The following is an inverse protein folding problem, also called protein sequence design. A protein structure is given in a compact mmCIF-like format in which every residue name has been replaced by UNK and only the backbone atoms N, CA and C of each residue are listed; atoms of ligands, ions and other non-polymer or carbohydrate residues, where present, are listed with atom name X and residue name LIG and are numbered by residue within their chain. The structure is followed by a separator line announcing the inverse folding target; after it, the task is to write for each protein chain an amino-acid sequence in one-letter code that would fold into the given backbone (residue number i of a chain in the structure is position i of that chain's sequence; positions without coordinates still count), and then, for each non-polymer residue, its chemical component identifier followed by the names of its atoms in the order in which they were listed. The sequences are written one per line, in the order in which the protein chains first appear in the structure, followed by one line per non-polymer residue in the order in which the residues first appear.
data_IF_773055265061
#
_entry.id   IF_773055265061
#
_cell.length_a   1.000
_cell.length_b   1.000
_cell.length_c   1.000
_cell.angle_alpha   90.00
_cell.angle_beta   90.00
_cell.angle_gamma   90.00
#
_symmetry.space_group_name_H-M   'P 1'
#
loop_
_entity.id
_entity.type
_entity.pdbx_description
1 polymer ?
#
# COMPACT_ATOMS: atom_id res chain seq x y z
N UNK A 1 -6.66 -14.53 -0.89
CA UNK A 1 -5.54 -13.55 -1.36
C UNK A 1 -5.78 -12.68 -2.19
N UNK A 2 -6.04 -13.41 -3.33
CA UNK A 2 -6.50 -12.40 -4.83
C UNK A 2 -7.43 -11.10 -4.91
N UNK A 3 -8.67 -11.11 -3.76
CA UNK A 3 -9.26 -10.19 -3.74
C UNK A 3 -8.88 -8.81 -2.83
N UNK A 4 -7.47 -9.65 -1.86
CA UNK A 4 -6.95 -8.23 -1.13
C UNK A 4 -6.30 -7.44 -2.13
N UNK A 5 -5.56 -7.98 -2.96
CA UNK A 5 -4.20 -8.08 -3.97
C UNK A 5 -4.84 -6.74 -4.97
N UNK A 6 -6.31 -7.20 -5.36
CA UNK A 6 -6.79 -6.71 -6.30
C UNK A 6 -7.29 -5.32 -5.63
N UNK A 7 -7.77 -5.64 -4.42
CA UNK A 7 -8.18 -4.12 -3.61
C UNK A 7 -6.60 -3.15 -4.04
N UNK A 8 -5.94 -3.59 -3.21
CA UNK A 8 -4.09 -2.89 -2.57
C UNK A 8 -4.21 -2.31 -4.39
N UNK A 9 -4.25 -3.13 -5.65
CA UNK A 9 -4.17 -2.53 -7.21
C UNK A 9 -4.67 -1.46 -7.48
N UNK A 10 -6.06 -1.71 -6.67
CA UNK A 10 -7.24 -0.65 -7.30
C UNK A 10 -7.00 1.00 -5.90
N UNK A 11 -6.66 0.75 -4.94
CA UNK A 11 -5.93 1.56 -4.23
C UNK A 11 -4.81 2.55 -4.79
N UNK A 12 -3.77 1.55 -5.27
CA UNK A 12 -2.87 1.86 -5.96
C UNK A 12 -3.30 2.97 -7.61
N UNK A 13 -4.19 2.42 -8.18
CA UNK A 13 -4.23 3.03 -9.36
C UNK A 13 -5.12 4.35 -9.26
N UNK A 14 -6.08 4.83 -7.76
CA UNK A 14 -6.61 5.73 -7.52
C UNK A 14 -5.39 6.87 -6.75
N UNK A 15 -4.22 6.18 -6.47
CA UNK A 15 -2.80 7.16 -6.15
C UNK A 15 -2.62 7.52 -7.40
N UNK A 16 -2.27 6.48 -8.55
CA UNK A 16 -1.50 6.83 -9.65
C UNK A 16 -2.36 8.10 -10.54
N UNK A 17 -3.88 7.85 -10.68
CA UNK A 17 -4.56 8.93 -11.19
C UNK A 17 -4.42 10.40 -10.32
N UNK A 18 -4.29 9.68 -8.61
CA UNK A 18 -4.20 11.30 -8.12
C UNK A 18 -2.86 12.11 -8.98
N UNK A 19 -1.83 11.19 -8.60
CA UNK A 19 -0.26 12.13 -9.16
C UNK A 19 -0.51 12.46 -9.93
N UNK A 20 -1.41 11.77 -11.88
CA UNK A 20 -1.60 12.44 -12.57
C UNK A 20 -2.17 13.56 -12.84
N UNK A 21 -3.17 13.57 -12.26
CA UNK A 21 -4.58 14.87 -12.26
C UNK A 21 -3.88 16.16 -11.30
N UNK A 22 -2.62 15.69 -10.45
CA UNK A 22 -1.94 16.90 -10.06
C UNK A 22 -0.91 17.09 -10.83
N UNK A 23 -0.69 16.58 -11.74
CA UNK A 23 0.66 17.26 -12.50
C UNK A 23 2.13 16.56 -12.17
N UNK A 24 2.00 15.70 -11.64
CA UNK A 24 3.39 14.97 -10.96
C UNK A 24 4.23 14.25 -12.29
N UNK A 25 5.31 14.55 -11.85
CA UNK A 25 6.17 14.18 -13.33
C UNK A 25 6.52 12.57 -13.31
N UNK A 26 6.34 12.43 -14.60
CA UNK A 26 6.78 10.80 -15.12
C UNK A 26 4.92 10.23 -15.20
N UNK A 27 5.21 8.47 -15.53
CA UNK A 27 4.58 8.48 -16.23
C UNK A 27 3.69 7.10 -15.25
N UNK A 28 2.56 7.36 -14.77
CA UNK A 28 1.63 6.50 -13.79
C UNK A 28 0.66 5.33 -14.48
N UNK A 29 0.85 4.69 -14.86
CA UNK A 29 0.11 3.33 -15.77
C UNK A 29 -0.02 2.40 -14.37
N UNK A 30 -1.35 1.96 -14.56
CA UNK A 30 -1.85 0.93 -13.65
C UNK A 30 -2.64 -0.37 -14.71
N UNK A 31 -3.01 -1.58 -14.71
CA UNK A 31 -2.94 -2.64 -15.77
C UNK A 31 -3.31 -3.75 -15.19
N UNK A 32 -4.08 -4.70 -15.78
CA UNK A 32 -4.48 -6.11 -15.17
C UNK A 32 -3.98 -6.59 -16.57
N UNK A 33 -3.91 -7.37 -16.75
CA UNK A 33 -3.28 -8.91 -17.90
C UNK A 33 -2.60 -10.22 -17.29
N UNK A 34 -3.64 -11.08 -17.71
CA UNK A 34 -3.68 -12.47 -17.29
C UNK A 34 -3.53 -12.59 -16.14
N UNK A 35 -4.41 -11.94 -15.25
CA UNK A 35 -4.37 -12.00 -13.70
C UNK A 35 -3.28 -11.68 -12.50
N UNK A 36 -1.97 -11.00 -13.76
CA UNK A 36 -1.24 -10.10 -13.02
C UNK A 36 -1.54 -8.41 -12.85
N UNK A 37 -0.95 -8.34 -11.78
CA UNK A 37 -1.82 -6.61 -11.46
C UNK A 37 -0.17 -5.81 -11.49
N UNK A 38 -0.23 -4.98 -12.66
CA UNK A 38 0.90 -4.19 -13.10
C UNK A 38 1.14 -2.51 -12.70
N UNK A 39 1.69 -2.18 -12.11
CA UNK A 39 1.85 -0.82 -11.71
C UNK A 39 3.42 0.10 -12.53
N UNK A 40 3.32 0.89 -13.42
CA UNK A 40 4.31 1.51 -13.65
C UNK A 40 4.73 3.08 -13.21
N UNK A 41 5.46 3.31 -12.58
CA UNK A 41 6.09 4.91 -11.87
C UNK A 41 7.29 5.36 -12.62
N UNK A 42 7.42 6.03 -13.50
CA UNK A 42 8.71 6.34 -14.44
C UNK A 42 9.25 7.58 -13.43
N UNK A 43 9.30 8.37 -12.22
CA UNK A 43 9.55 8.92 -11.50
C UNK A 43 10.64 8.22 -10.66
N UNK A 44 12.10 8.69 -10.58
CA UNK A 44 13.06 7.77 -10.28
C UNK A 44 12.87 7.47 -8.26
N UNK A 45 12.08 8.72 -7.66
CA UNK A 45 11.62 9.07 -6.12
C UNK A 45 10.54 7.75 -5.94
N UNK A 46 9.38 7.32 -7.01
CA UNK A 46 8.19 6.65 -7.11
C UNK A 46 8.93 5.43 -7.14
N UNK A 47 10.10 5.01 -7.60
CA UNK A 47 10.43 3.43 -8.39
C UNK A 47 9.88 2.71 -7.30
N UNK A 48 9.71 2.56 -6.45
CA UNK A 48 9.10 1.62 -5.40
C UNK A 48 8.06 1.01 -5.80
N UNK A 49 6.81 2.01 -6.10
CA UNK A 49 5.30 1.59 -6.55
C UNK A 49 5.74 0.77 -8.02
N UNK A 50 6.73 0.95 -8.88
CA UNK A 50 6.76 -0.02 -10.11
C UNK A 50 7.00 -1.43 -9.71
N UNK A 51 5.69 -2.44 -10.03
CA UNK A 51 5.22 -3.98 -9.32
C UNK A 51 4.59 -4.59 -10.48
N UNK A 52 4.94 -5.66 -10.41
CA UNK A 52 4.35 -6.72 -10.87
C UNK A 52 4.15 -7.85 -9.88
N UNK A 53 2.49 -7.98 -9.07
CA UNK A 53 2.12 -8.65 -8.72
C UNK A 53 1.19 -9.48 -9.01
N UNK A 54 0.75 -10.48 -7.89
CA UNK A 54 -0.46 -11.77 -8.82
C UNK A 54 0.74 -12.96 -9.16
N UNK A 55 1.95 -12.55 -8.95
CA UNK A 55 2.79 -13.84 -9.38
C UNK A 55 2.65 -15.21 -9.04
N UNK A 56 2.16 -16.10 -9.58
CA UNK A 56 1.92 -17.67 -9.09
C UNK A 56 2.69 -18.39 -10.08
N UNK A 57 3.02 -19.58 -9.64
CA UNK A 57 3.54 -20.98 -10.60
C UNK A 57 2.73 -20.89 -11.80
N UNK A 58 1.89 -20.51 -11.98
CA UNK A 58 0.96 -21.20 -13.20
C UNK A 58 1.20 -19.79 -14.20
N UNK A 59 1.69 -18.63 -13.89
CA UNK A 59 1.68 -17.56 -14.38
C UNK A 59 3.05 -16.78 -14.85
N UNK A 60 3.73 -17.67 -14.58
CA UNK A 60 5.13 -17.64 -14.01
C UNK A 60 5.79 -16.83 -15.35
N UNK A 61 5.69 -17.39 -16.56
CA UNK A 61 6.37 -17.58 -17.97
C UNK A 61 5.71 -16.12 -18.24
N UNK A 62 4.41 -16.00 -18.21
CA UNK A 62 4.00 -14.40 -18.34
C UNK A 62 4.31 -13.27 -17.90
N UNK A 63 4.53 -13.58 -16.66
CA UNK A 63 5.21 -12.51 -15.15
C UNK A 63 6.75 -11.83 -16.03
N UNK A 64 7.41 -13.11 -16.34
CA UNK A 64 8.32 -12.96 -16.98
C UNK A 64 8.91 -11.96 -18.19
N UNK A 65 7.75 -12.95 -19.15
CA UNK A 65 7.42 -12.03 -20.73
C UNK A 65 7.34 -10.44 -19.80
N UNK A 66 6.10 -10.41 -19.53
CA UNK A 66 5.59 -8.65 -18.71
C UNK A 66 6.56 -7.85 -18.76
N UNK A 67 7.70 -8.50 -18.02
CA UNK A 67 8.64 -7.91 -17.11
C UNK A 67 9.76 -7.19 -18.24
N UNK A 68 9.74 -8.30 -18.89
CA UNK A 68 10.65 -7.88 -20.24
C UNK A 68 9.98 -7.04 -21.43
N UNK A 69 8.96 -6.62 -21.52
CA UNK A 69 8.42 -5.95 -22.27
C UNK A 69 9.05 -4.39 -22.10
N UNK A 70 9.62 -4.03 -23.50
CA UNK A 70 9.41 -2.31 -23.54
C UNK A 70 9.30 -1.13 -22.88
N UNK A 71 7.88 -1.63 -22.55
CA UNK A 71 7.08 -0.54 -21.40
C UNK A 71 7.86 -0.35 -20.13
N UNK A 72 9.18 -1.21 -19.89
CA UNK A 72 9.57 -0.52 -18.41
C UNK A 72 10.97 -0.22 -18.84
N UNK A 73 11.39 0.38 -20.45
CA UNK A 73 12.37 0.87 -20.65
C UNK A 73 13.11 1.80 -19.36
N UNK A 74 13.79 1.85 -19.02
CA UNK A 74 14.34 2.72 -17.84
C UNK A 74 13.56 2.42 -16.33
N UNK A 75 12.71 1.70 -16.47
CA UNK A 75 12.00 1.07 -15.25
C UNK A 75 12.62 -0.11 -14.49
N UNK A 76 12.63 -0.53 -13.60
CA UNK A 76 12.93 -2.16 -12.64
C UNK A 76 11.57 -2.46 -11.93
N UNK A 77 10.86 -2.99 -12.31
CA UNK A 77 9.84 -3.20 -11.78
C UNK A 77 10.03 -4.67 -10.93
N UNK A 78 9.42 -4.61 -9.56
CA UNK A 78 9.28 -5.41 -8.51
C UNK A 78 8.48 -6.81 -8.66
N UNK A 79 8.65 -7.94 -9.16
CA UNK A 79 8.11 -9.26 -9.08
C UNK A 79 7.46 -9.64 -8.02
N UNK A 80 6.59 -9.53 -7.17
CA UNK A 80 6.01 -9.89 -5.84
C UNK A 80 5.00 -11.53 -6.47
N UNK A 81 5.63 -12.05 -5.17
CA UNK A 81 4.88 -13.87 -5.59
C UNK A 81 4.34 -13.95 -4.52
N UNK A 82 2.92 -14.64 -4.40
CA UNK A 82 2.22 -14.88 -3.54
C UNK A 82 2.85 -16.08 -2.70
N UNK A 83 4.13 -17.29 -3.19
CA UNK A 83 4.58 -18.45 -2.69
C UNK A 83 6.27 -17.91 -3.20
N UNK A 84 6.80 -19.04 -2.70
CA UNK A 84 8.63 -19.25 -2.92
C UNK A 84 8.54 -19.60 -4.74
N UNK A 85 9.31 -18.47 -5.77
CA UNK A 85 9.18 -18.96 -6.97
C UNK A 85 10.71 -19.38 -7.47
N UNK A 86 10.93 -19.75 -8.23
CA UNK A 86 12.26 -20.13 -8.62
C UNK A 86 12.49 -19.20 -10.09
N UNK A 87 13.32 -17.89 -9.69
CA UNK A 87 13.20 -17.21 -10.96
C UNK A 87 14.91 -16.77 -11.66
N UNK A 88 15.41 -17.74 -12.36
CA UNK A 88 16.76 -18.11 -12.48
C UNK A 88 17.00 -16.28 -13.03
N UNK A 89 18.42 -15.78 -12.94
CA UNK A 89 18.57 -14.22 -13.35
C UNK A 89 17.75 -12.97 -12.18
N UNK A 90 16.98 -13.50 -11.76
CA UNK A 90 16.57 -12.53 -10.89
C UNK A 90 17.08 -12.36 -9.47
N UNK A 91 16.82 -10.94 -9.03
CA UNK A 91 17.55 -10.76 -8.00
C UNK A 91 16.44 -10.96 -6.69
N UNK A 92 16.73 -11.94 -5.40
CA UNK A 92 15.87 -11.15 -4.37
C UNK A 92 15.88 -10.15 -3.97
N UNK A 93 15.04 -9.49 -3.76
CA UNK A 93 14.75 -8.22 -3.11
C UNK A 93 14.00 -8.55 -1.41
N UNK A 94 13.81 -7.50 -0.41
CA UNK A 94 13.09 -7.53 0.18
C UNK A 94 11.66 -7.68 0.30
N UNK A 95 11.51 -8.64 1.13
CA UNK A 95 10.15 -9.21 1.01
C UNK A 95 8.85 -7.70 1.23
N UNK A 96 7.74 -8.18 0.78
CA UNK A 96 6.55 -7.36 0.78
C UNK A 96 5.64 -8.38 2.18
N UNK A 97 4.70 -7.19 2.38
CA UNK A 97 3.79 -8.10 3.56
C UNK A 97 2.74 -7.57 3.59
N UNK A 98 1.68 -8.48 3.36
CA UNK A 98 0.34 -8.57 2.98
C UNK A 98 -0.21 -8.93 4.32
N UNK A 99 -1.01 -7.82 5.04
CA UNK A 99 -2.27 -8.63 5.90
C UNK A 99 -3.43 -8.72 5.89
N UNK A 100 -3.99 -9.44 6.36
CA UNK A 100 -5.54 -10.26 6.10
C UNK A 100 -6.29 -10.00 6.97
N UNK A 101 -7.37 -9.44 7.10
CA UNK A 101 -8.20 -9.80 8.32
C UNK A 101 -9.43 -9.90 7.84
N UNK A 102 -10.02 -11.22 8.62
CA UNK A 102 -11.92 -11.06 8.24
C UNK A 102 -12.45 -10.07 8.98
N UNK A 103 -13.48 -8.94 8.68
CA UNK A 103 -14.15 -8.38 9.53
C UNK A 103 -15.03 -9.41 10.31
N UNK A 104 -15.46 -8.68 11.30
CA UNK A 104 -16.58 -8.77 12.70
C UNK A 104 -16.82 -7.70 13.33
N UNK A 105 -17.45 -8.07 14.31
CA UNK A 105 -18.11 -6.51 15.10
C UNK A 105 -16.75 -6.35 16.01
N UNK A 106 -16.34 -4.87 15.72
CA UNK A 106 -15.25 -4.17 16.32
C UNK A 106 -15.74 -2.82 17.31
N UNK A 107 -14.96 -2.99 18.32
CA UNK A 107 -14.99 -1.88 19.46
C UNK A 107 -14.97 -0.37 18.85
N UNK A 108 -15.86 0.51 19.25
CA UNK A 108 -15.68 1.62 19.03
C UNK A 108 -14.70 2.31 19.57
N UNK A 109 -14.09 3.33 19.03
CA UNK A 109 -12.63 4.04 19.43
C UNK A 109 -13.77 5.95 19.77
N UNK A 110 -13.81 6.53 20.60
CA UNK A 110 -14.44 7.69 20.45
C UNK A 110 -13.20 8.41 20.61
N UNK A 111 -12.24 8.78 20.63
CA UNK A 111 -11.12 9.51 20.35
C UNK A 111 -10.42 10.11 18.72
N UNK A 112 -11.21 9.32 17.82
CA UNK A 112 -10.54 9.27 16.51
C UNK A 112 -12.05 10.01 15.72
N UNK A 113 -11.41 11.01 15.30
CA UNK A 113 -12.39 11.67 14.26
C UNK A 113 -12.23 11.55 12.70
N UNK A 114 -13.15 11.62 11.92
CA UNK A 114 -12.89 12.22 10.89
C UNK A 114 -12.08 13.51 10.46
N UNK A 115 -11.00 13.64 10.02
CA UNK A 115 -10.62 14.59 9.55
C UNK A 115 -9.62 14.93 8.20
N UNK A 116 -10.05 15.98 7.81
CA UNK A 116 -9.26 16.56 6.56
C UNK A 116 -8.34 17.31 6.64
N UNK A 117 -8.60 18.53 7.67
CA UNK A 117 -7.62 19.66 8.19
C UNK A 117 -6.65 19.22 9.01
N UNK A 118 -5.60 19.31 8.15
CA UNK A 118 -4.16 18.89 8.95
C UNK A 118 -3.90 17.14 8.88
N UNK A 119 -4.51 16.73 8.32
CA UNK A 119 -4.20 15.25 7.73
C UNK A 119 -3.01 15.36 7.26
N UNK A 120 -2.48 15.55 5.97
CA UNK A 120 -1.40 15.67 5.20
C UNK A 120 -0.39 15.94 6.46
N UNK A 121 -0.51 17.29 6.97
CA UNK A 121 0.03 17.91 7.54
C UNK A 121 0.98 16.59 8.71
N UNK A 122 0.47 15.85 9.50
CA UNK A 122 0.18 14.92 10.73
C UNK A 122 1.09 13.44 9.59
N UNK A 123 0.32 12.93 8.55
CA UNK A 123 0.56 11.87 8.65
C UNK A 123 2.23 12.00 7.38
N UNK A 124 2.73 13.56 6.74
CA UNK A 124 3.66 13.93 6.45
C UNK A 124 4.72 13.58 7.22
N UNK A 125 4.38 14.71 8.50
CA UNK A 125 5.48 14.39 9.15
C UNK A 125 5.62 13.52 10.45
N UNK A 126 4.93 12.44 9.99
CA UNK A 126 5.30 10.95 10.56
C UNK A 126 5.76 10.21 10.04
N UNK A 127 6.17 10.14 8.17
CA UNK A 127 7.13 9.60 7.54
C UNK A 127 7.92 10.00 7.27
N UNK A 128 7.94 11.53 7.76
CA UNK A 128 9.29 12.08 7.66
C UNK A 128 9.87 11.95 6.01
N UNK A 129 8.95 12.60 5.19
CA UNK A 129 9.23 12.32 3.92
C UNK A 129 9.14 14.24 3.36
N UNK A 130 10.06 14.06 2.05
CA UNK A 130 9.36 15.76 1.52
C UNK A 130 9.56 15.13 -0.94
N UNK A 131 9.74 16.19 -1.09
CA UNK A 131 9.58 15.96 -2.27
C UNK A 131 8.40 15.60 -2.98
N UNK A 132 8.68 14.76 -4.26
CA UNK A 132 8.24 13.85 -5.16
C UNK A 132 7.04 13.00 -4.37
N UNK A 133 7.91 12.09 -3.41
CA UNK A 133 7.16 11.31 -2.49
C UNK A 133 5.92 12.03 -1.38
N UNK A 134 6.20 13.06 -1.26
CA UNK A 134 5.31 13.85 -0.22
C UNK A 134 4.19 14.12 -1.14
N UNK A 135 4.42 15.11 -2.29
CA UNK A 135 3.64 15.03 -3.24
C UNK A 135 2.45 14.33 -3.52
N UNK A 136 2.87 12.86 -4.03
CA UNK A 136 2.30 11.70 -4.41
C UNK A 136 1.71 11.59 -3.15
N UNK A 137 1.89 11.29 -2.02
CA UNK A 137 0.93 11.01 -0.65
C UNK A 137 -0.20 11.86 0.03
N UNK A 138 -0.11 13.23 -0.76
CA UNK A 138 -0.94 14.61 -0.66
C UNK A 138 -1.84 14.59 -1.79
N UNK A 139 -1.12 13.72 -3.03
CA UNK A 139 -2.36 14.02 -4.61
C UNK A 139 -3.03 12.66 -3.89
N UNK A 140 -2.93 11.58 -3.38
CA UNK A 140 -3.47 10.27 -2.83
C UNK A 140 -4.98 10.82 -1.79
N UNK A 141 -4.17 11.35 -0.72
CA UNK A 141 -4.81 11.38 0.38
C UNK A 141 -5.90 12.94 -0.15
N UNK A 142 -5.75 13.46 -1.05
CA UNK A 142 -6.84 14.44 -1.48
C UNK A 142 -8.53 13.86 -1.91
N UNK A 143 -8.18 12.94 -2.67
CA UNK A 143 -8.98 11.70 -3.24
C UNK A 143 -10.18 12.11 -2.41
N UNK A 144 -11.48 11.85 -2.67
CA UNK A 144 -13.04 12.05 -2.14
C UNK A 144 -12.61 10.35 -1.50
N UNK A 145 -12.79 9.49 -2.53
CA UNK A 145 -12.58 8.26 -2.02
C UNK A 145 -11.94 7.32 -0.89
N UNK A 146 -10.89 8.28 -0.24
CA UNK A 146 -10.08 8.05 1.01
C UNK A 146 -10.33 8.67 1.54
N UNK A 147 -10.93 8.10 2.76
CA UNK A 147 -11.54 8.25 4.39
C UNK A 147 -10.24 8.82 5.24
N UNK A 148 -10.53 9.74 5.73
CA UNK A 148 -9.10 10.27 6.58
C UNK A 148 -9.86 10.51 7.92
N UNK A 149 -9.07 10.06 9.13
CA UNK A 149 -9.06 10.14 9.99
C UNK A 149 -8.01 10.70 11.12
N UNK A 150 -8.09 11.27 12.40
CA UNK A 150 -7.43 12.49 13.51
C UNK A 150 -7.52 11.61 14.58
N UNK A 151 -6.29 10.75 14.94
CA UNK A 151 -6.43 10.71 16.32
C UNK A 151 -5.99 12.29 17.43
N UNK A 152 -7.14 12.02 17.97
CA UNK A 152 -6.66 13.83 18.93
C UNK A 152 -6.14 13.33 20.20
N UNK A 153 -5.48 14.09 21.20
CA UNK A 153 -5.41 14.19 21.96
C UNK A 153 -5.36 15.88 22.63
N UNK A 154 -6.20 15.91 23.74
CA UNK A 154 -6.47 17.48 24.34
C UNK A 154 -7.18 18.21 23.14
N UNK A 155 -7.75 17.79 22.08
CA UNK A 155 -7.90 18.52 20.88
C UNK A 155 -7.12 19.02 19.70
N UNK A 156 -5.74 18.41 19.88
CA UNK A 156 -4.67 18.14 19.24
C UNK A 156 -4.50 17.25 18.26
N UNK A 157 -4.29 17.14 16.93
CA UNK A 157 -3.77 16.01 16.17
C UNK A 157 -2.61 15.44 16.32
N UNK A 158 -2.52 14.13 16.75
CA UNK A 158 -0.71 13.64 17.04
C UNK A 158 -0.99 12.45 16.31
N UNK A 159 -1.83 11.53 15.36
CA UNK A 159 -1.59 10.98 14.57
C UNK A 159 -2.59 11.43 13.29
N UNK A 160 -2.66 10.47 12.54
CA UNK A 160 -3.66 10.49 11.31
C UNK A 160 -3.95 8.93 10.55
N UNK A 161 -4.09 8.65 10.44
CA UNK A 161 -4.71 7.69 9.34
C UNK A 161 -6.03 7.37 7.74
N UNK A 162 -5.44 6.34 6.68
CA UNK A 162 -6.56 6.31 5.68
C UNK A 162 -7.20 4.95 5.75
N UNK A 163 -7.88 4.83 4.93
CA UNK A 163 -8.88 4.12 4.17
C UNK A 163 -9.54 4.26 2.78
N UNK A 164 -9.47 3.62 1.98
CA UNK A 164 -10.48 2.84 0.83
C UNK A 164 -10.73 2.35 0.86
N UNK A 165 -12.12 1.44 -0.12
CA UNK A 165 -13.23 0.41 0.06
C UNK A 165 -13.42 0.41 -1.32
N UNK A 166 -13.19 -0.61 -1.82
CA UNK A 166 -12.89 -1.40 -2.92
C UNK A 166 -13.80 -2.74 -2.58
N UNK A 167 -14.95 -2.84 -3.63
CA UNK A 167 -16.10 -3.37 -3.41
C UNK A 167 -16.22 -3.83 -1.27
N UNK A 168 -16.37 -5.38 -1.74
CA UNK A 168 -16.55 -5.59 0.12
C UNK A 168 -15.14 -5.80 0.73
N UNK A 169 -13.68 -5.09 0.39
CA UNK A 169 -12.89 -5.26 1.01
C UNK A 169 -12.23 -3.73 1.28
N UNK A 170 -11.51 -3.51 2.48
CA UNK A 170 -11.39 -1.97 3.02
C UNK A 170 -9.42 -1.77 2.95
N UNK A 171 -9.10 -1.34 2.39
CA UNK A 171 -7.88 -0.83 1.99
C UNK A 171 -7.20 -0.34 3.28
N UNK A 172 -6.30 -0.38 4.57
CA UNK A 172 -5.93 0.31 5.33
C UNK A 172 -4.78 1.11 5.14
N UNK A 173 -4.25 2.13 4.24
CA UNK A 173 -3.16 3.05 4.79
C UNK A 173 -3.10 4.38 5.02
N UNK A 174 -1.88 4.69 4.65
CA UNK A 174 -1.66 6.03 5.05
C UNK A 174 -1.59 6.11 6.35
N UNK A 175 -1.07 5.30 7.40
CA UNK A 175 -0.95 6.05 9.01
C UNK A 175 0.04 5.97 9.30
N UNK A 176 0.43 7.59 9.98
CA UNK A 176 1.43 7.71 10.83
C UNK A 176 1.07 8.10 12.17
N UNK A 177 2.24 8.47 13.11
CA UNK A 177 2.05 9.11 14.56
C UNK A 177 3.24 9.96 14.57
N UNK A 178 2.61 11.48 15.09
CA UNK A 178 3.75 12.40 15.08
C UNK A 178 4.92 11.75 16.20
N UNK A 179 6.23 11.97 15.86
CA UNK A 179 7.51 11.40 16.74
C UNK A 179 7.29 11.12 18.20
N UNK A 180 6.69 12.58 19.00
CA UNK A 180 6.10 12.91 20.68
C UNK A 180 5.49 12.12 21.29
N UNK A 181 4.84 11.33 20.77
CA UNK A 181 3.12 11.07 20.73
C UNK A 181 3.64 8.67 20.25
N UNK A 182 4.31 8.48 19.89
CA UNK A 182 5.00 7.28 19.69
C UNK A 182 4.75 6.29 20.74
N UNK A 183 4.81 5.20 21.15
CA UNK A 183 4.81 4.20 21.60
C UNK A 183 3.81 4.30 22.90
N UNK A 184 2.67 5.01 22.66
CA UNK A 184 1.42 5.99 23.47
C UNK A 184 -0.36 5.09 23.10
N UNK A 185 0.07 4.22 22.07
CA UNK A 185 -1.37 3.13 21.25
C UNK A 185 -2.07 3.94 20.51
N UNK A 186 -1.54 4.75 20.10
CA UNK A 186 -1.77 5.75 18.69
C UNK A 186 -1.97 4.74 17.65
N UNK A 187 -1.63 4.51 17.15
CA UNK A 187 -2.20 2.99 15.80
C UNK A 187 -2.75 2.18 15.81
N UNK A 188 -3.00 1.19 17.60
CA UNK A 188 -4.07 0.37 17.87
C UNK A 188 -5.60 1.02 17.65
N UNK A 189 -5.52 2.74 18.42
CA UNK A 189 -6.81 3.16 18.24
C UNK A 189 -7.06 3.34 17.15
N UNK A 190 -6.25 4.05 15.97
CA UNK A 190 -6.48 4.26 14.54
C UNK A 190 -6.85 3.43 13.67
N UNK A 191 -6.11 1.79 14.37
CA UNK A 191 -6.74 0.48 13.48
C UNK A 191 -7.75 -0.09 14.19
N UNK A 192 -8.35 -0.12 15.17
CA UNK A 192 -9.47 0.15 15.28
C UNK A 192 -10.48 0.47 14.74
N UNK A 193 -10.81 2.00 14.82
CA UNK A 193 -11.12 2.53 14.29
C UNK A 193 -11.49 2.54 13.27
N UNK A 194 -10.84 2.25 12.36
CA UNK A 194 -10.69 2.03 10.92
C UNK A 194 -11.47 0.73 10.91
N UNK A 195 -11.25 -0.52 11.36
CA UNK A 195 -12.17 -1.96 10.91
C UNK A 195 -13.02 -1.60 11.60
N UNK A 196 -13.43 -0.35 12.36
CA UNK A 196 -15.03 0.05 13.02
C UNK A 196 -15.58 0.35 11.43
N UNK A 197 -15.08 1.49 10.68
CA UNK A 197 -15.63 1.83 9.45
C UNK A 197 -15.79 0.82 8.50
N UNK A 198 -14.78 0.03 8.44
CA UNK A 198 -15.08 -1.29 7.36
C UNK A 198 -16.31 -1.84 7.66
N UNK A 199 -16.46 -1.75 8.55
CA UNK A 199 -17.39 -3.24 9.18
C UNK A 199 -19.01 -2.40 8.86
N UNK A 200 -19.12 -0.91 9.52
CA UNK A 200 -20.26 0.34 8.66
C UNK A 200 -20.43 0.41 7.38
N UNK A 201 -19.44 0.18 7.08
CA UNK A 201 -19.29 0.08 5.43
C UNK A 201 -19.36 -1.05 4.75
N UNK A 202 -20.22 -2.48 5.64
CA UNK A 202 -20.11 -3.55 4.81
C UNK A 202 -19.04 -4.27 4.33
N UNK A 203 -17.80 -3.77 4.64
CA UNK A 203 -16.85 -4.76 4.37
C UNK A 203 -16.38 -6.01 4.70
N UNK A 204 -16.23 -7.01 4.02
CA UNK A 204 -15.86 -8.37 4.55
C UNK A 204 -14.56 -8.73 5.22
N UNK A 205 -13.42 -7.34 4.09
CA UNK A 205 -12.34 -7.64 4.97
C UNK A 205 -11.88 -6.52 4.85
N UNK A 206 -10.63 -6.65 5.50
CA UNK A 206 -9.42 -5.47 5.87
C UNK A 206 -8.38 -5.84 5.78
N UNK A 207 -7.12 -5.03 4.82
CA UNK A 207 -6.20 -5.39 4.07
C UNK A 207 -5.56 -4.26 4.51
N UNK A 208 -4.17 -4.72 4.56
CA UNK A 208 -2.80 -3.69 4.52
C UNK A 208 -1.93 -4.22 4.26
N UNK A 209 -0.56 -3.45 4.27
CA UNK A 209 0.43 -3.55 3.85
C UNK A 209 1.67 -3.21 4.91
N UNK A 210 2.50 -4.43 5.11
CA UNK A 210 3.81 -3.50 6.23
C UNK A 210 5.05 -4.59 5.58
N UNK A 211 6.39 -3.93 6.14
CA UNK A 211 7.48 -4.73 5.95
C UNK A 211 7.94 -5.45 6.78
N UNK A 212 7.61 -6.63 6.82
CA UNK A 212 7.43 -8.01 7.86
C UNK A 212 8.73 -7.62 8.59
N UNK A 213 8.15 -7.86 9.77
CA UNK A 213 9.33 -7.46 11.13
C UNK A 213 9.13 -6.24 11.92
N UNK A 214 8.79 -5.48 11.19
CA UNK A 214 8.30 -4.03 11.56
C UNK A 214 7.36 -3.71 12.23
N UNK A 215 7.21 -2.56 13.69
CA UNK A 215 6.03 -1.81 14.43
C UNK A 215 4.95 -2.19 13.74
N UNK A 216 4.66 -1.76 11.92
CA UNK A 216 3.53 -1.86 11.64
C UNK A 216 3.17 -3.32 11.51
N UNK A 217 3.67 -4.23 11.05
CA UNK A 217 3.11 -5.62 11.11
C UNK A 217 3.09 -6.08 12.59
N UNK A 218 3.26 -6.04 13.37
CA UNK A 218 3.31 -6.14 14.75
C UNK A 218 1.99 -5.51 15.40
N UNK A 219 1.41 -4.40 14.64
CA UNK A 219 0.57 -3.68 15.03
C UNK A 219 -0.67 -4.57 14.52
N UNK A 220 -0.61 -4.78 13.27
CA UNK A 220 -1.30 -5.36 12.46
C UNK A 220 -1.68 -6.96 13.15
N UNK A 221 -0.37 -7.64 13.17
CA UNK A 221 -0.67 -8.51 14.04
C UNK A 221 -1.32 -9.02 15.47
N UNK A 222 -0.51 -8.24 16.11
CA UNK A 222 -1.66 -7.64 17.76
C UNK A 222 -3.70 -7.85 17.02
N UNK A 223 -3.54 -6.83 15.76
CA UNK A 223 -4.75 -6.51 15.44
C UNK A 223 -5.96 -7.43 15.51
N UNK A 224 -5.60 -8.88 15.21
CA UNK A 224 -6.08 -10.15 14.53
C UNK A 224 -6.04 -10.42 12.90
N UNK A 225 -4.77 -9.53 12.70
CA UNK A 225 -4.60 -9.95 10.82
C UNK A 225 -3.52 -11.14 10.53
N UNK A 226 -4.11 -11.93 9.68
CA UNK A 226 -2.71 -12.59 9.13
C UNK A 226 -1.91 -11.92 8.55
N UNK A 227 -0.85 -12.09 8.66
CA UNK A 227 0.07 -11.50 7.95
C UNK A 227 0.89 -12.96 7.10
N UNK A 228 0.54 -12.16 5.98
CA UNK A 228 1.32 -12.76 4.67
C UNK A 228 2.32 -12.20 4.34
N UNK A 229 4.19 -12.92 4.33
CA UNK A 229 5.13 -12.89 3.47
C UNK A 229 4.87 -13.03 2.02
N UNK A 230 5.70 -12.36 0.97
CA UNK A 230 5.36 -11.72 -0.24
C UNK A 230 6.56 -11.74 -0.46
N UNK A 231 7.25 -12.99 -1.42
CA UNK A 231 8.77 -12.68 -1.71
C UNK A 231 8.37 -11.91 -3.07
N UNK A 232 9.79 -11.53 -3.15
CA UNK A 232 9.79 -10.25 -4.39
C UNK A 232 11.25 -10.28 -4.61
N UNK A 233 11.20 -10.56 -6.32
CA UNK A 233 12.37 -10.05 -6.88
C UNK A 233 12.76 -9.02 -8.27
N UNK A 234 13.76 -8.60 -8.28
CA UNK A 234 14.21 -7.76 -9.45
C UNK A 234 14.61 -8.50 -10.52
N UNK A 235 14.24 -8.40 -11.88
CA UNK A 235 14.52 -8.41 -13.02
C UNK A 235 16.09 -8.14 -13.03
N UNK A 236 16.59 -8.76 -14.01
CA UNK A 236 18.28 -8.32 -14.20
C UNK A 236 18.32 -6.95 -14.06
N UNK A 237 19.51 -5.75 -14.81
CA UNK A 237 19.21 -4.80 -15.21
C UNK A 237 19.29 -4.75 -16.47
N UNK A 238 18.62 -3.91 -17.60
CA UNK A 238 18.57 -4.16 -18.60
C UNK A 238 19.69 -3.62 -19.27
N UNK A 239 20.12 -4.61 -19.91
CA UNK A 239 21.41 -5.39 -21.25
C UNK A 239 21.82 -6.53 -21.10
N UNK A 240 21.52 -7.17 -19.95
CA UNK A 240 22.08 -8.35 -19.80
C UNK A 240 21.16 -9.73 -19.83
N UNK A 241 19.52 -9.44 -20.78
CA UNK A 241 18.83 -10.97 -21.06
C UNK A 241 19.67 -11.09 -21.78
N UNK A 242 21.16 -12.23 -21.32
CA UNK A 242 21.47 -13.28 -22.77
C UNK A 242 20.65 -13.85 -23.34
N UNK A 243 20.32 -14.06 -24.71
CA UNK A 243 19.48 -14.69 -25.64
C UNK A 243 20.21 -16.06 -25.51
#
# INVERSE_FOLDING_TARGET
MRGAERALHQRTELACAAATDAGLPGRFEVWEQGGLLAVLVTDPALSFLSTVSGVEPENLDAAVELVADPVWDGVRPALIGSSELELPGFTRAADRGLAVRRLGEPAASPDVVDGNAGFARILLAGYEVEGTVAAFIEAEHRRPEVRRFLLLEHDVPIAAAAMTVHGDVAVLGGASTLRAHRGKGAQPRLLGHRLRMAADAGCALAVATAVPGSVSAANLTRAGFTFHVCPTWLPPAQGRLAR
#
